data_IF_327743360638
#
_entry.id   IF_327743360638
#
_cell.length_a   1.000
_cell.length_b   1.000
_cell.length_c   1.000
_cell.angle_alpha   90.00
_cell.angle_beta   90.00
_cell.angle_gamma   90.00
#
_symmetry.space_group_name_H-M   'P 1'
#
loop_
_entity.id
_entity.type
_entity.pdbx_description
1 polymer ?
#
# COMPACT_ATOMS: atom_id res chain seq x y z
N UNK A 1 -4.13 28.31 -41.43
CA UNK A 1 -2.68 28.49 -40.76
C UNK A 1 -2.55 29.17 -39.57
N UNK A 2 -2.67 30.88 -39.61
CA UNK A 2 -2.78 31.27 -38.11
C UNK A 2 -3.32 30.08 -37.10
N UNK A 3 -4.47 29.98 -37.20
CA UNK A 3 -5.25 29.58 -36.35
C UNK A 3 -4.55 28.01 -35.51
N UNK A 4 -4.19 26.99 -36.66
CA UNK A 4 -3.39 26.26 -36.12
C UNK A 4 -2.07 26.20 -35.38
N UNK A 5 -1.21 27.44 -35.92
CA UNK A 5 -0.27 28.09 -35.16
C UNK A 5 0.00 28.42 -33.68
N UNK A 6 -1.26 28.68 -33.42
CA UNK A 6 -1.76 29.52 -32.44
C UNK A 6 -2.42 28.53 -31.09
N UNK A 7 -3.32 27.76 -31.22
CA UNK A 7 -3.38 26.63 -31.11
C UNK A 7 -2.63 25.56 -30.65
N UNK A 8 -1.40 25.38 -31.70
CA UNK A 8 -0.38 24.77 -31.03
C UNK A 8 0.84 25.76 -29.92
N UNK A 9 0.50 27.17 -29.84
CA UNK A 9 1.67 27.59 -29.03
C UNK A 9 0.65 27.76 -27.47
N UNK A 10 -0.38 28.06 -27.75
CA UNK A 10 -0.65 27.37 -26.18
C UNK A 10 -1.06 26.20 -25.56
N UNK A 11 -1.13 24.79 -26.30
CA UNK A 11 -0.77 23.60 -26.20
C UNK A 11 0.85 23.60 -25.13
N UNK A 12 1.59 24.12 -25.78
CA UNK A 12 3.13 24.31 -25.57
C UNK A 12 3.27 25.08 -24.28
N UNK A 13 2.43 26.02 -23.95
CA UNK A 13 2.41 27.04 -22.77
C UNK A 13 2.24 26.32 -21.72
N UNK A 14 0.74 25.69 -22.16
CA UNK A 14 0.14 24.91 -20.58
C UNK A 14 0.83 23.52 -20.29
N UNK A 15 1.73 22.99 -21.23
CA UNK A 15 2.61 21.97 -20.94
C UNK A 15 3.96 22.31 -20.05
N UNK A 16 3.91 23.79 -20.63
CA UNK A 16 5.23 24.63 -19.71
C UNK A 16 4.83 24.62 -18.07
N UNK A 17 3.81 25.19 -18.03
CA UNK A 17 3.22 25.29 -17.01
C UNK A 17 2.59 24.37 -16.10
N UNK A 18 2.27 23.07 -16.92
CA UNK A 18 2.20 21.70 -16.33
C UNK A 18 3.53 21.13 -15.70
N UNK A 19 4.26 21.42 -16.47
CA UNK A 19 5.84 20.65 -16.46
C UNK A 19 6.61 21.18 -15.23
N UNK A 20 6.08 22.98 -14.62
CA UNK A 20 6.23 23.01 -13.74
C UNK A 20 5.95 22.85 -12.06
N UNK A 21 4.34 22.80 -12.50
CA UNK A 21 3.66 22.12 -11.51
C UNK A 21 4.18 20.76 -11.06
N UNK A 22 4.22 19.90 -11.61
CA UNK A 22 4.86 18.50 -11.37
C UNK A 22 6.43 18.93 -11.17
N UNK A 23 6.85 19.06 -11.39
CA UNK A 23 8.38 19.54 -10.67
C UNK A 23 8.70 19.97 -9.28
N UNK A 24 6.97 20.50 -8.54
CA UNK A 24 7.00 21.25 -7.75
C UNK A 24 6.86 20.29 -6.49
N UNK A 25 5.47 19.12 -6.94
CA UNK A 25 5.22 18.10 -6.37
C UNK A 25 5.75 17.07 -6.07
N UNK A 26 6.04 17.13 -4.56
CA UNK A 26 6.62 16.01 -3.91
C UNK A 26 5.70 14.76 -3.50
N UNK A 27 4.74 14.90 -3.35
CA UNK A 27 3.37 14.06 -2.67
C UNK A 27 3.33 12.98 -3.79
N UNK A 28 3.65 11.96 -3.80
CA UNK A 28 3.33 10.78 -5.38
C UNK A 28 1.81 10.79 -5.93
N UNK A 29 0.84 10.52 -4.67
CA UNK A 29 -0.18 10.37 -4.85
C UNK A 29 -0.75 11.51 -5.98
N UNK A 30 -0.55 12.58 -5.12
CA UNK A 30 -1.48 14.39 -5.74
C UNK A 30 -0.51 14.46 -6.95
N UNK A 31 0.77 13.97 -7.11
CA UNK A 31 1.49 13.86 -8.66
C UNK A 31 1.08 13.27 -9.90
N UNK A 32 0.72 12.13 -9.28
CA UNK A 32 0.01 10.78 -10.65
C UNK A 32 -1.10 11.46 -10.86
N UNK A 33 -1.91 12.06 -9.42
CA UNK A 33 -3.35 12.70 -9.98
C UNK A 33 -3.29 13.93 -11.02
N UNK A 34 -2.45 14.76 -10.78
CA UNK A 34 -2.12 16.01 -11.87
C UNK A 34 -1.88 15.31 -13.22
N UNK A 35 -0.94 14.51 -13.36
CA UNK A 35 -0.37 13.73 -14.44
C UNK A 35 -1.32 13.45 -15.43
N UNK A 36 -2.54 12.06 -15.17
CA UNK A 36 -3.66 11.87 -15.48
C UNK A 36 -4.44 12.89 -15.78
N UNK A 37 -5.25 13.34 -14.90
CA UNK A 37 -5.97 15.41 -15.66
C UNK A 37 -5.21 15.91 -16.87
N UNK A 38 -3.91 16.42 -16.67
CA UNK A 38 -3.55 17.17 -17.60
C UNK A 38 -3.09 16.10 -18.92
N UNK A 39 -3.10 14.95 -18.70
CA UNK A 39 -3.09 13.93 -19.78
C UNK A 39 -4.04 13.34 -20.84
N UNK A 40 -4.97 13.68 -19.65
CA UNK A 40 -6.26 13.45 -20.49
C UNK A 40 -7.49 15.05 -21.05
N UNK A 41 -6.85 15.79 -20.52
CA UNK A 41 -6.88 16.96 -21.17
C UNK A 41 -6.04 17.72 -22.12
N UNK A 42 -4.89 17.48 -22.66
CA UNK A 42 -3.95 17.73 -23.67
C UNK A 42 -3.99 16.66 -25.00
N UNK A 43 -4.49 15.59 -24.42
CA UNK A 43 -5.27 14.79 -25.44
C UNK A 43 -6.54 14.91 -26.11
N UNK A 44 -7.72 15.58 -24.84
CA UNK A 44 -8.50 15.58 -25.19
C UNK A 44 -9.28 14.14 -25.48
N UNK A 45 -8.79 13.13 -24.45
CA UNK A 45 -9.18 11.36 -23.90
C UNK A 45 -10.32 11.88 -23.19
N UNK A 46 -11.08 10.92 -22.80
CA UNK A 46 -12.66 10.61 -22.04
C UNK A 46 -11.25 10.20 -20.48
N UNK A 47 -10.31 9.69 -20.52
CA UNK A 47 -9.47 8.78 -19.60
C UNK A 47 -8.49 8.77 -19.55
N UNK A 48 -7.88 9.21 -18.47
CA UNK A 48 -6.10 8.43 -18.51
C UNK A 48 -5.47 8.19 -17.63
N UNK A 49 -4.78 6.96 -17.22
CA UNK A 49 -4.18 6.28 -16.50
C UNK A 49 -2.89 6.15 -16.14
N UNK A 50 -2.66 5.96 -15.36
CA UNK A 50 -1.19 5.50 -15.23
C UNK A 50 -0.73 3.98 -14.62
N UNK A 51 -0.20 3.22 -14.69
CA UNK A 51 0.42 2.37 -14.82
C UNK A 51 2.41 2.23 -14.53
N UNK A 52 2.64 2.05 -13.15
CA UNK A 52 3.81 1.94 -12.25
C UNK A 52 4.76 0.49 -12.62
N UNK A 53 6.08 0.93 -13.70
CA UNK A 53 6.34 -0.82 -13.65
C UNK A 53 7.43 -0.88 -12.65
N UNK A 54 7.29 -2.15 -11.49
CA UNK A 54 8.66 -2.67 -11.22
C UNK A 54 8.86 -3.43 -11.34
N UNK A 55 10.97 -3.36 -11.62
CA UNK A 55 11.56 -3.73 -11.87
C UNK A 55 11.73 -5.24 -11.24
N UNK A 56 11.65 -5.21 -10.72
CA UNK A 56 12.11 -6.60 -9.33
C UNK A 56 10.84 -7.70 -9.31
N UNK A 57 9.75 -7.35 -9.64
CA UNK A 57 8.42 -8.13 -9.50
C UNK A 57 8.21 -8.62 -11.04
N UNK A 58 8.79 -7.72 -12.43
CA UNK A 58 8.42 -7.05 -13.09
C UNK A 58 6.76 -7.55 -13.81
N UNK A 59 6.31 -6.70 -12.88
CA UNK A 59 4.69 -6.57 -12.57
C UNK A 59 4.43 -4.82 -12.98
N UNK A 60 3.43 -4.26 -13.94
CA UNK A 60 2.69 -3.33 -14.17
C UNK A 60 1.63 -2.99 -12.96
N UNK A 61 2.06 -2.20 -12.19
CA UNK A 61 0.62 -1.82 -11.45
C UNK A 61 -0.47 -0.92 -11.80
N UNK A 62 -1.55 -0.48 -11.62
CA UNK A 62 -2.51 0.42 -11.85
C UNK A 62 -2.53 1.46 -10.92
N UNK A 63 -1.78 2.16 -10.65
CA UNK A 63 -1.76 3.61 -9.94
C UNK A 63 -2.77 4.47 -9.72
N UNK A 64 -3.51 4.87 -11.11
CA UNK A 64 -4.16 6.30 -10.93
C UNK A 64 -4.64 6.16 -12.20
N UNK A 65 -6.41 6.74 -12.09
CA UNK A 65 -7.26 6.74 -13.46
C UNK A 65 -7.44 8.08 -13.04
N UNK A 66 -8.11 8.86 -14.03
CA UNK A 66 -8.99 9.80 -13.86
C UNK A 66 -10.87 9.32 -13.52
N UNK A 67 -11.04 7.79 -13.99
CA UNK A 67 -12.20 7.64 -14.29
C UNK A 67 -12.77 6.82 -13.19
N UNK A 68 -11.62 6.49 -12.10
CA UNK A 68 -11.53 5.52 -11.15
C UNK A 68 -11.28 5.71 -9.66
N UNK A 69 -12.33 5.12 -8.66
CA UNK A 69 -11.80 5.32 -7.51
C UNK A 69 -10.53 4.82 -7.12
N UNK A 70 -10.25 4.80 -5.92
CA UNK A 70 -8.97 3.97 -5.28
C UNK A 70 -9.12 2.74 -4.77
N UNK A 71 -10.40 2.94 -4.36
CA UNK A 71 -11.12 1.37 -4.30
C UNK A 71 -11.08 0.34 -4.98
N UNK A 72 -11.61 0.88 -6.37
CA UNK A 72 -11.85 -0.11 -7.87
C UNK A 72 -10.22 -0.50 -8.50
N UNK A 73 -9.19 0.71 -8.23
CA UNK A 73 -8.20 0.42 -9.08
C UNK A 73 -7.15 -0.70 -8.04
N UNK A 74 -7.24 -0.57 -6.84
CA UNK A 74 -6.16 -1.39 -6.08
C UNK A 74 -6.47 -2.84 -6.19
N UNK A 75 -4.85 -3.07 -6.87
CA UNK A 75 -4.75 -4.52 -6.82
C UNK A 75 -4.90 -4.98 -8.31
N UNK A 76 -5.16 -4.48 -8.99
CA UNK A 76 -5.20 -4.51 -10.39
C UNK A 76 -3.81 -4.46 -11.01
N UNK A 77 -2.79 -5.94 -11.40
CA UNK A 77 -2.02 -6.04 -11.95
C UNK A 77 -1.81 -6.45 -13.48
N UNK A 78 -1.88 -5.42 -13.89
CA UNK A 78 -1.57 -5.57 -15.65
C UNK A 78 -0.61 -6.35 -16.04
N UNK A 79 -0.51 -8.00 -16.97
CA UNK A 79 0.45 -8.47 -17.45
C UNK A 79 2.02 -7.71 -18.53
N UNK A 80 2.84 -8.06 -18.39
CA UNK A 80 3.62 -7.68 -19.00
C UNK A 80 3.79 -8.61 -20.75
N UNK A 81 3.10 -9.62 -20.74
CA UNK A 81 2.42 -10.52 -21.92
C UNK A 81 1.61 -10.46 -21.85
N UNK A 82 0.41 -9.78 -23.17
CA UNK A 82 -0.66 -10.08 -23.70
C UNK A 82 -0.94 -8.65 -22.70
N UNK A 83 -0.27 -7.85 -23.08
CA UNK A 83 -0.92 -6.08 -22.46
C UNK A 83 -0.60 -5.38 -23.48
N UNK A 84 -1.26 -4.30 -23.86
CA UNK A 84 -0.74 -3.07 -24.65
C UNK A 84 0.57 -2.16 -23.69
N UNK A 85 -0.01 -1.73 -22.30
CA UNK A 85 0.95 -1.54 -21.64
C UNK A 85 2.37 -2.40 -21.12
N UNK A 86 2.21 -3.97 -21.16
CA UNK A 86 3.36 -4.95 -21.00
C UNK A 86 4.26 -4.58 -22.36
N UNK A 87 3.33 -4.22 -23.42
CA UNK A 87 4.18 -4.16 -24.79
C UNK A 87 4.92 -2.90 -25.13
N UNK A 88 4.06 -1.59 -24.37
CA UNK A 88 4.91 -0.52 -24.08
C UNK A 88 6.16 -0.45 -23.22
N UNK A 89 6.12 -1.29 -22.07
CA UNK A 89 7.43 -1.16 -21.13
C UNK A 89 8.29 -2.25 -22.07
N UNK A 90 7.85 -3.55 -22.57
CA UNK A 90 9.23 -4.27 -22.99
C UNK A 90 10.16 -3.68 -24.33
N UNK A 91 9.24 -2.97 -25.34
CA UNK A 91 9.53 -1.93 -26.23
C UNK A 91 10.44 -0.81 -26.33
N UNK A 92 9.62 -0.40 -24.87
CA UNK A 92 9.95 1.58 -24.69
C UNK A 92 9.87 2.39 -26.14
N UNK A 93 8.31 2.06 -26.60
CA UNK A 93 7.70 2.95 -27.82
C UNK A 93 6.40 3.03 -27.74
N UNK A 94 6.17 4.39 -28.23
CA UNK A 94 4.85 4.16 -28.36
C UNK A 94 3.71 3.42 -28.58
N UNK A 95 2.32 3.69 -28.57
CA UNK A 95 1.40 2.79 -28.96
C UNK A 95 0.01 3.23 -29.50
N UNK A 96 -0.46 3.58 -30.53
CA UNK A 96 -1.64 4.44 -30.83
C UNK A 96 -2.17 3.12 -31.24
N UNK A 97 -3.63 2.99 -30.53
CA UNK A 97 -4.26 1.96 -31.08
C UNK A 97 -5.76 2.69 -31.44
N UNK A 98 -6.77 2.17 -32.71
CA UNK A 98 -7.84 2.75 -33.15
C UNK A 98 -9.17 1.84 -32.68
N UNK A 99 -8.57 0.47 -32.29
CA UNK A 99 -10.19 0.24 -32.04
C UNK A 99 -9.47 -1.52 -31.05
N UNK A 100 -9.27 -1.15 -29.38
CA UNK A 100 -8.55 -1.38 -28.82
C UNK A 100 -8.96 -3.46 -28.72
N UNK A 101 -10.45 -3.34 -29.13
CA UNK A 101 -10.75 -4.68 -28.89
C UNK A 101 -10.25 -5.45 -30.62
N UNK A 102 -9.77 -4.77 -31.15
CA UNK A 102 -9.19 -5.54 -32.45
C UNK A 102 -7.91 -6.28 -31.92
N UNK A 103 -7.35 -5.48 -31.23
CA UNK A 103 -5.62 -5.37 -30.97
C UNK A 103 -5.43 -6.55 -30.03
N UNK A 104 -4.76 -7.82 -30.71
CA UNK A 104 -4.43 -8.82 -30.18
C UNK A 104 -3.86 -8.64 -28.41
N UNK A 105 -3.17 -7.45 -28.46
CA UNK A 105 -2.85 -7.33 -26.81
C UNK A 105 -3.53 -6.77 -26.06
N UNK A 106 -4.86 -6.38 -26.84
CA UNK A 106 -5.65 -5.63 -25.56
C UNK A 106 -5.92 -7.08 -24.18
N UNK A 107 -6.55 -6.27 -23.02
CA UNK A 107 -6.17 -7.06 -21.33
C UNK A 107 -7.63 -6.48 -21.21
N UNK A 108 -8.59 -7.16 -21.71
CA UNK A 108 -10.00 -7.19 -20.90
C UNK A 108 -10.28 -7.22 -19.72
N UNK A 109 -9.71 -7.25 -18.64
CA UNK A 109 -9.69 -7.66 -17.45
C UNK A 109 -10.01 -6.41 -16.87
N UNK A 110 -9.11 -5.34 -17.36
CA UNK A 110 -9.33 -3.87 -17.15
C UNK A 110 -10.84 -3.29 -16.60
N UNK A 111 -11.27 -3.44 -18.20
CA UNK A 111 -12.57 -3.13 -18.61
C UNK A 111 -13.69 -4.03 -17.43
N UNK A 112 -13.66 -5.18 -17.30
CA UNK A 112 -14.26 -6.03 -16.68
C UNK A 112 -14.33 -5.57 -15.38
N UNK A 113 -13.51 -5.07 -15.22
CA UNK A 113 -13.41 -4.54 -13.33
C UNK A 113 -13.74 -3.06 -13.30
N UNK A 114 -13.44 -2.15 -14.38
CA UNK A 114 -13.83 -0.61 -13.96
C UNK A 114 -15.05 -0.40 -14.93
N UNK A 115 -15.51 -1.25 -15.87
CA UNK A 115 -17.08 -0.91 -16.08
C UNK A 115 -16.55 0.18 -17.61
N UNK A 116 -14.99 0.68 -17.81
CA UNK A 116 -15.53 1.35 -18.84
C UNK A 116 -14.89 0.28 -19.86
N UNK A 117 -15.40 1.02 -21.57
CA UNK A 117 -15.60 0.09 -22.15
C UNK A 117 -14.09 1.14 -23.19
N UNK A 118 -13.08 0.35 -23.52
CA UNK A 118 -11.69 1.21 -24.29
C UNK A 118 -11.86 0.98 -25.39
N UNK A 119 -12.36 1.98 -26.39
CA UNK A 119 -12.82 1.76 -27.87
C UNK A 119 -11.10 2.33 -28.55
N UNK A 120 -10.32 3.56 -28.04
CA UNK A 120 -9.19 3.97 -28.49
C UNK A 120 -8.49 4.70 -27.16
N UNK A 121 -6.84 4.14 -27.55
CA UNK A 121 -5.61 4.14 -26.81
C UNK A 121 -4.75 4.58 -27.51
N UNK A 122 -4.11 5.88 -26.53
CA UNK A 122 -2.83 6.19 -27.05
C UNK A 122 -1.83 6.31 -25.61
N UNK A 123 -0.71 5.08 -25.88
CA UNK A 123 -0.15 4.77 -24.56
C UNK A 123 1.43 5.22 -25.17
N UNK A 124 1.89 5.87 -23.77
CA UNK A 124 3.43 6.13 -24.07
C UNK A 124 4.54 5.68 -23.06
N UNK A 125 5.74 5.36 -23.05
CA UNK A 125 6.19 4.78 -21.82
C UNK A 125 6.98 6.01 -21.27
N UNK A 126 6.86 6.15 -19.87
CA UNK A 126 7.38 6.92 -19.21
C UNK A 126 8.46 6.51 -18.57
N UNK A 127 9.73 6.65 -19.19
CA UNK A 127 11.37 6.54 -19.52
C UNK A 127 12.29 7.64 -18.89
N UNK A 128 12.93 7.21 -17.54
CA UNK A 128 14.09 8.48 -17.52
C UNK A 128 15.34 7.58 -18.09
N UNK A 129 16.49 8.54 -17.98
CA UNK A 129 17.52 8.30 -18.85
C UNK A 129 18.13 6.74 -19.03
N UNK A 130 18.37 5.90 -17.61
CA UNK A 130 18.17 4.71 -17.61
C UNK A 130 17.16 3.28 -17.35
N UNK A 131 15.86 3.88 -17.28
CA UNK A 131 14.61 3.08 -17.03
C UNK A 131 14.03 3.00 -16.92
N UNK A 132 13.12 2.44 -17.28
CA UNK A 132 11.05 2.41 -17.80
C UNK A 132 10.41 2.69 -16.53
N UNK A 133 9.81 3.66 -15.82
CA UNK A 133 9.09 4.11 -14.89
C UNK A 133 7.61 3.15 -14.67
N UNK A 134 7.19 3.74 -16.05
CA UNK A 134 6.11 3.06 -16.30
C UNK A 134 5.09 3.30 -17.72
N UNK A 135 4.20 3.12 -17.47
CA UNK A 135 3.12 3.74 -18.50
C UNK A 135 2.02 4.41 -18.49
N UNK A 136 1.88 6.05 -19.36
CA UNK A 136 1.18 6.56 -19.21
C UNK A 136 -0.47 6.45 -20.46
N UNK A 137 -0.91 6.15 -20.27
CA UNK A 137 -2.56 5.95 -21.60
C UNK A 137 -3.60 6.57 -21.67
N UNK A 138 -3.73 7.16 -22.64
CA UNK A 138 -4.89 8.44 -22.94
C UNK A 138 -5.99 7.35 -23.86
N UNK A 139 -7.22 7.35 -23.16
CA UNK A 139 -8.10 6.67 -23.20
C UNK A 139 -9.42 7.48 -24.32
N UNK A 140 -10.06 6.80 -24.98
CA UNK A 140 -11.13 7.22 -25.75
C UNK A 140 -10.84 9.03 -26.08
N UNK A 141 -10.24 9.11 -27.24
CA UNK A 141 -10.55 10.35 -27.85
C UNK A 141 -12.22 10.97 -28.23
N UNK A 142 -12.62 11.94 -27.36
CA UNK A 142 -13.94 12.57 -27.52
C UNK A 142 -13.98 13.12 -28.68
N UNK A 143 -12.92 13.42 -29.91
CA UNK A 143 -13.39 14.02 -31.19
C UNK A 143 -12.38 13.49 -32.20
N UNK A 144 -12.88 12.39 -33.55
CA UNK A 144 -11.49 11.87 -34.27
C UNK A 144 -11.12 10.72 -33.85
N UNK A 145 -9.19 11.01 -33.97
CA UNK A 145 -8.68 9.81 -33.78
C UNK A 145 -7.67 10.93 -32.76
N UNK A 146 -6.64 9.80 -32.34
CA UNK A 146 -5.53 10.46 -31.85
C UNK A 146 -4.84 10.64 -32.70
N UNK A 147 -3.82 12.25 -32.96
CA UNK A 147 -2.79 12.63 -33.94
C UNK A 147 -1.99 12.59 -33.29
N UNK A 148 -0.79 12.79 -34.54
CA UNK A 148 0.99 13.09 -34.34
C UNK A 148 1.29 14.10 -33.07
N UNK A 149 0.36 15.09 -33.08
CA UNK A 149 0.22 16.03 -31.94
C UNK A 149 -0.14 15.48 -30.63
N UNK A 150 -1.08 14.77 -30.23
CA UNK A 150 -1.24 14.33 -29.49
C UNK A 150 -0.41 13.47 -28.69
N UNK A 151 0.41 12.56 -29.64
CA UNK A 151 1.18 11.81 -29.20
C UNK A 151 2.26 12.45 -29.14
N UNK A 152 2.89 13.85 -29.93
CA UNK A 152 4.13 14.37 -29.76
C UNK A 152 3.87 15.41 -27.77
N UNK A 153 2.72 15.71 -27.43
CA UNK A 153 2.25 16.53 -26.58
C UNK A 153 2.45 15.82 -25.30
N UNK A 154 1.65 14.52 -25.26
CA UNK A 154 1.71 12.94 -24.61
C UNK A 154 3.33 12.58 -24.03
N UNK A 155 3.86 12.56 -25.19
CA UNK A 155 5.60 12.29 -25.20
C UNK A 155 6.26 13.29 -23.83
N UNK A 156 5.93 14.43 -24.08
CA UNK A 156 6.96 15.72 -23.49
C UNK A 156 6.32 15.70 -22.29
N UNK A 157 4.99 15.69 -22.05
CA UNK A 157 4.48 15.08 -20.41
C UNK A 157 4.71 14.05 -19.82
N UNK A 158 4.90 12.81 -20.67
CA UNK A 158 5.57 11.70 -20.11
C UNK A 158 7.11 11.51 -19.79
N UNK A 159 7.85 12.44 -20.22
CA UNK A 159 9.28 12.42 -20.36
C UNK A 159 9.07 13.09 -18.86
N UNK A 160 8.64 13.90 -18.84
CA UNK A 160 8.59 15.25 -17.63
C UNK A 160 8.03 14.11 -16.17
N UNK A 161 6.51 13.70 -16.32
CA UNK A 161 6.52 12.68 -15.53
C UNK A 161 7.17 11.76 -14.89
N UNK A 162 7.87 11.14 -15.46
CA UNK A 162 8.74 9.74 -16.05
C UNK A 162 9.84 10.50 -14.52
N UNK A 163 10.29 11.86 -14.69
CA UNK A 163 11.50 12.19 -13.72
C UNK A 163 10.89 12.78 -12.65
N UNK A 164 9.61 13.46 -12.93
CA UNK A 164 8.62 13.77 -11.33
C UNK A 164 8.56 12.25 -10.49
N UNK A 165 8.10 11.89 -11.20
CA UNK A 165 7.92 10.34 -10.35
C UNK A 165 8.88 9.89 -9.90
N UNK A 166 9.96 9.69 -10.22
CA UNK A 166 11.42 9.29 -9.97
C UNK A 166 11.42 10.23 -8.61
N UNK A 167 11.81 11.55 -8.99
CA UNK A 167 12.09 12.23 -7.70
C UNK A 167 11.19 12.54 -6.59
N UNK A 168 9.89 12.39 -6.30
CA UNK A 168 9.10 12.12 -5.80
C UNK A 168 9.29 10.47 -4.95
N UNK A 169 9.89 9.49 -5.67
CA UNK A 169 10.06 8.08 -4.54
C UNK A 169 11.25 8.64 -4.44
N UNK A 170 12.39 8.85 -4.84
CA UNK A 170 13.28 9.16 -4.32
C UNK A 170 13.27 10.04 -2.78
N UNK A 171 12.24 11.54 -2.74
CA UNK A 171 12.11 12.39 -1.55
C UNK A 171 11.40 11.32 -0.47
N UNK A 172 10.17 10.81 -0.99
CA UNK A 172 9.55 9.71 0.06
C UNK A 172 10.74 8.23 0.63
N UNK A 173 11.77 7.95 -0.03
CA UNK A 173 12.37 7.09 0.02
C UNK A 173 13.59 7.67 1.43
N UNK A 174 14.19 8.97 0.89
CA UNK A 174 14.73 9.88 1.59
C UNK A 174 14.30 10.27 2.80
N UNK A 175 13.12 10.77 2.91
CA UNK A 175 12.66 11.15 4.26
C UNK A 175 11.87 10.19 4.95
N UNK A 176 11.39 8.62 4.85
CA UNK A 176 11.52 7.41 5.48
C UNK A 176 13.03 7.07 6.42
N UNK A 177 14.30 7.94 5.64
CA UNK A 177 15.66 6.74 6.06
C UNK A 177 15.98 8.21 6.99
N UNK A 178 15.46 9.45 6.76
CA UNK A 178 15.92 10.44 7.72
C UNK A 178 14.85 10.04 8.72
N UNK A 179 13.09 10.10 9.00
CA UNK A 179 12.64 9.50 9.97
C UNK A 179 13.38 8.55 11.13
N UNK A 180 13.80 7.43 10.21
CA UNK A 180 13.92 5.98 10.87
C UNK A 180 15.69 6.17 11.44
N UNK A 181 16.36 7.67 11.19
CA UNK A 181 18.00 7.89 11.77
C UNK A 181 17.66 8.14 13.15
N UNK A 182 16.35 9.11 13.32
CA UNK A 182 15.80 10.15 14.25
C UNK A 182 15.18 9.01 15.27
N UNK A 183 14.55 8.28 15.06
CA UNK A 183 14.50 7.15 16.01
C UNK A 183 14.97 6.54 16.22
N UNK A 184 16.57 5.72 15.45
CA UNK A 184 17.59 4.96 15.78
C UNK A 184 18.50 5.97 17.13
N UNK A 185 18.61 7.59 16.85
CA UNK A 185 19.06 8.27 17.54
C UNK A 185 19.05 8.10 19.46
N UNK A 186 17.53 8.27 19.56
CA UNK A 186 16.60 8.21 21.00
C UNK A 186 17.53 7.23 21.87
N UNK A 187 17.00 5.86 21.18
CA UNK A 187 17.58 4.41 21.67
C UNK A 187 19.37 3.98 21.89
N UNK A 188 20.03 5.37 20.93
CA UNK A 188 21.15 4.73 21.16
C UNK A 188 21.78 5.83 22.11
N UNK A 189 21.22 6.75 22.23
CA UNK A 189 21.73 7.94 23.55
C UNK A 189 21.49 7.06 24.71
N UNK A 190 20.07 6.61 24.47
CA UNK A 190 19.50 5.78 26.09
C UNK A 190 20.39 4.70 26.49
N UNK A 191 21.20 3.95 25.13
CA UNK A 191 22.24 2.77 25.59
C UNK A 191 23.66 3.01 25.76
N UNK A 192 23.65 4.60 25.61
CA UNK A 192 25.05 5.15 25.77
C UNK A 192 25.09 5.78 27.14
N UNK A 193 24.42 6.41 27.71
CA UNK A 193 24.37 6.56 29.07
C UNK A 193 23.99 5.71 30.23
N UNK A 194 23.26 4.35 29.46
CA UNK A 194 22.90 3.40 30.44
C UNK A 194 24.24 2.79 30.87
N UNK A 195 25.45 2.57 29.44
CA UNK A 195 26.68 2.07 29.30
C UNK A 195 27.58 2.94 30.26
N UNK A 196 27.63 4.10 29.99
CA UNK A 196 28.60 4.97 31.18
C UNK A 196 28.26 4.87 32.73
N UNK A 197 26.91 5.08 33.14
CA UNK A 197 26.43 4.81 34.05
C UNK A 197 26.94 3.40 34.91
N UNK A 198 26.99 2.01 34.31
CA UNK A 198 27.90 1.27 34.88
C UNK A 198 28.99 1.05 34.94
N UNK A 199 29.73 2.03 34.32
CA UNK A 199 31.07 2.17 34.74
C UNK A 199 31.55 2.50 36.10
N UNK A 200 30.37 3.78 36.91
CA UNK A 200 30.43 3.71 38.55
C UNK A 200 30.46 3.22 39.13
N UNK A 201 31.79 3.04 39.91
CA UNK A 201 32.14 1.85 40.91
C UNK A 201 31.40 1.88 42.33
N UNK A 202 30.38 3.18 42.46
CA UNK A 202 29.68 3.23 43.75
C UNK A 202 28.39 2.31 43.86
N UNK A 203 27.89 2.05 42.59
CA UNK A 203 26.53 1.72 42.23
C UNK A 203 26.23 0.59 43.15
N UNK A 204 25.33 0.00 43.51
CA UNK A 204 24.57 -0.78 43.87
C UNK A 204 23.92 -1.79 43.07
N UNK A 205 24.06 -2.91 43.39
CA UNK A 205 23.61 -4.73 42.72
C UNK A 205 22.34 -4.45 41.99
N UNK A 206 21.18 -3.91 42.95
CA UNK A 206 20.23 -3.60 42.25
C UNK A 206 20.12 -2.68 41.13
N UNK A 207 20.61 -0.97 41.15
CA UNK A 207 20.82 -0.13 40.20
C UNK A 207 21.66 -0.48 39.06
N UNK A 208 22.79 -1.83 39.09
CA UNK A 208 23.46 -2.32 37.90
C UNK A 208 22.00 -3.49 37.29
N UNK A 209 21.63 -4.22 37.96
CA UNK A 209 20.59 -4.71 37.56
C UNK A 209 19.36 -4.30 36.64
N UNK A 210 18.86 -3.31 37.43
CA UNK A 210 17.93 -2.36 36.23
C UNK A 210 18.57 -1.51 35.43
N UNK A 211 19.41 -1.26 35.57
CA UNK A 211 20.64 -0.60 33.95
C UNK A 211 20.82 -1.28 33.02
N UNK A 212 21.05 -3.14 33.39
CA UNK A 212 21.52 -4.27 32.18
C UNK A 212 19.58 -4.32 32.08
N UNK A 213 18.99 -4.45 32.66
CA UNK A 213 17.36 -5.24 32.32
C UNK A 213 17.34 -3.89 31.07
N UNK A 214 17.09 -2.53 31.46
CA UNK A 214 17.07 -1.84 30.58
C UNK A 214 17.80 -1.59 29.33
N UNK A 215 18.94 -1.45 29.16
CA UNK A 215 19.86 -1.97 27.96
C UNK A 215 19.25 -3.04 27.42
N UNK A 216 19.02 -3.89 28.17
CA UNK A 216 18.24 -5.56 27.05
C UNK A 216 17.10 -5.17 26.41
N UNK A 217 15.90 -4.42 27.60
CA UNK A 217 14.86 -4.00 26.81
C UNK A 217 14.71 -3.15 25.78
N UNK A 218 15.97 -1.83 25.50
CA UNK A 218 16.05 -0.96 24.48
C UNK A 218 16.72 -1.98 22.94
N UNK A 219 18.00 -2.90 23.67
CA UNK A 219 17.89 -3.62 22.43
C UNK A 219 17.25 -4.63 21.62
N UNK A 220 15.82 -4.84 22.46
CA UNK A 220 15.20 -5.50 21.70
C UNK A 220 14.27 -5.00 20.79
N UNK A 221 13.72 -3.74 21.68
CA UNK A 221 13.62 -2.59 20.42
C UNK A 221 13.69 -1.82 19.54
N UNK A 222 15.10 -2.06 19.37
CA UNK A 222 16.25 -1.56 18.30
C UNK A 222 15.95 -2.33 17.23
N UNK A 223 16.42 -3.79 17.49
CA UNK A 223 16.04 -5.09 17.09
C UNK A 223 14.49 -5.08 16.22
N UNK A 224 13.77 -5.05 17.24
CA UNK A 224 11.73 -4.52 16.70
C UNK A 224 12.15 -3.53 15.46
N UNK A 225 12.58 -2.15 15.70
CA UNK A 225 12.85 -0.74 14.44
C UNK A 225 13.11 -1.56 13.46
N UNK A 226 14.51 -2.11 13.69
CA UNK A 226 15.19 -2.35 12.29
C UNK A 226 14.13 -3.72 11.37
N UNK A 227 13.53 -4.35 11.78
CA UNK A 227 13.14 -5.08 11.61
C UNK A 227 11.94 -4.47 10.63
N UNK A 228 11.41 -3.88 11.95
CA UNK A 228 10.01 -3.29 11.08
C UNK A 228 10.08 -2.49 9.91
N UNK A 229 11.63 -1.44 10.23
CA UNK A 229 11.73 -0.54 9.01
C UNK A 229 11.93 -1.44 7.81
N UNK A 230 12.65 -2.49 7.80
CA UNK A 230 12.95 -3.33 6.54
C UNK A 230 11.97 -4.23 5.84
N UNK A 231 10.67 -4.69 6.72
CA UNK A 231 9.30 -5.02 6.55
C UNK A 231 8.98 -3.72 5.25
N UNK A 232 8.53 -2.59 6.25
CA UNK A 232 8.04 -1.38 5.63
C UNK A 232 8.65 -1.07 4.25
N UNK A 233 10.09 -0.98 4.45
CA UNK A 233 10.79 -0.44 2.93
C UNK A 233 10.21 -1.63 1.86
N UNK A 234 10.80 -2.84 2.44
CA UNK A 234 10.47 -3.55 0.97
C UNK A 234 8.62 -3.90 0.52
N UNK A 235 7.73 -3.25 1.48
CA UNK A 235 6.61 -2.86 1.18
C UNK A 235 6.10 -1.71 -0.02
N UNK A 236 6.81 -0.96 0.69
CA UNK A 236 6.76 0.20 0.01
C UNK A 236 7.44 0.34 -1.64
N UNK A 237 8.27 -0.01 -1.43
CA UNK A 237 8.86 -0.65 -2.56
C UNK A 237 8.74 -1.30 -3.77
N UNK A 238 7.48 -1.77 -3.27
CA UNK A 238 6.24 -2.91 -4.42
C UNK A 238 7.23 -4.25 -4.40
N UNK A 239 8.51 -5.01 -3.90
CA UNK A 239 9.12 -6.09 -3.75
C UNK A 239 8.99 -7.19 -3.14
N UNK A 240 7.41 -6.93 -2.48
CA UNK A 240 6.98 -7.98 -1.65
C UNK A 240 5.43 -8.53 -2.65
N UNK A 241 6.20 -9.92 -3.28
CA UNK A 241 5.11 -10.60 -3.39
C UNK A 241 4.71 -11.45 -2.22
N UNK A 242 3.04 -11.33 -2.62
CA UNK A 242 2.16 -11.74 -1.58
C UNK A 242 2.08 -13.66 -2.31
N UNK A 243 2.13 -14.29 -1.71
CA UNK A 243 2.09 -15.95 -1.71
C UNK A 243 0.19 -15.99 -1.55
N UNK A 244 -0.76 -15.89 -2.65
CA UNK A 244 -2.21 -16.23 -2.22
C UNK A 244 -2.16 -17.75 -1.92
N UNK A 245 -2.77 -18.09 -0.80
CA UNK A 245 -3.29 -19.08 -0.50
C UNK A 245 -4.75 -19.72 0.19
N UNK A 246 -5.54 -20.58 -0.15
CA UNK A 246 -6.91 -20.43 1.10
C UNK A 246 -6.44 -21.05 2.13
N UNK A 247 -7.04 -20.21 3.15
CA UNK A 247 -7.18 -20.92 4.70
C UNK A 247 -8.29 -20.73 5.37
N UNK A 248 -8.55 -21.06 6.59
CA UNK A 248 -9.58 -20.54 7.53
C UNK A 248 -9.03 -19.27 7.84
N UNK A 249 -10.14 -18.33 8.17
CA UNK A 249 -9.68 -17.17 8.71
C UNK A 249 -10.07 -17.38 10.92
N UNK A 250 -11.07 -18.57 10.62
CA UNK A 250 -11.45 -18.79 11.89
C UNK A 250 -10.30 -19.68 12.81
N UNK A 251 -9.36 -20.32 11.87
CA UNK A 251 -8.29 -21.00 12.77
C UNK A 251 -6.58 -20.22 12.56
N UNK A 252 -6.52 -19.62 11.78
CA UNK A 252 -5.81 -17.91 12.10
C UNK A 252 -6.03 -17.09 13.56
N UNK A 253 -7.74 -16.63 13.45
CA UNK A 253 -7.74 -16.29 14.63
C UNK A 253 -7.93 -16.66 16.22
N UNK A 254 -7.82 -18.22 16.08
CA UNK A 254 -7.12 -18.79 17.38
C UNK A 254 -5.48 -19.31 17.35
N UNK A 255 -4.89 -19.39 16.21
CA UNK A 255 -4.23 -19.07 15.78
C UNK A 255 -3.01 -17.92 16.59
N UNK A 256 -3.76 -16.78 16.31
CA UNK A 256 -2.97 -15.44 16.67
C UNK A 256 -3.47 -15.12 18.53
N UNK A 257 -4.57 -15.96 18.99
CA UNK A 257 -4.69 -15.76 20.29
C UNK A 257 -4.05 -16.46 21.32
N UNK A 258 -3.67 -18.15 20.61
CA UNK A 258 -2.62 -18.56 21.33
C UNK A 258 -1.18 -18.11 21.25
N UNK A 259 -0.88 -17.36 20.60
CA UNK A 259 0.53 -16.78 20.20
C UNK A 259 0.43 -15.58 21.28
N UNK A 260 -0.39 -15.05 21.56
CA UNK A 260 -1.05 -13.68 22.72
C UNK A 260 -1.25 -14.11 23.88
N UNK A 261 -1.66 -15.54 24.15
CA UNK A 261 -1.93 -16.24 25.31
C UNK A 261 -1.39 -15.75 26.75
N UNK A 262 0.09 -16.29 25.93
CA UNK A 262 1.05 -15.93 27.75
C UNK A 262 0.84 -14.15 28.37
N UNK A 263 1.12 -13.26 26.83
CA UNK A 263 1.43 -11.91 27.22
C UNK A 263 -0.04 -11.21 28.02
N UNK A 264 -0.99 -11.62 27.34
CA UNK A 264 -2.80 -11.43 27.66
C UNK A 264 -3.04 -11.57 29.46
N UNK A 265 -2.35 -12.81 29.32
CA UNK A 265 -2.60 -13.58 31.00
C UNK A 265 -1.54 -12.80 32.25
N UNK A 266 -0.42 -12.32 31.82
CA UNK A 266 0.54 -11.23 32.16
C UNK A 266 0.33 -10.14 32.41
N UNK A 267 -0.73 -9.54 31.45
CA UNK A 267 -1.31 -8.24 31.95
C UNK A 267 -3.01 -8.55 32.07
N UNK A 268 -3.03 -9.62 32.63
CA UNK A 268 -4.71 -9.91 32.97
C UNK A 268 -5.45 -9.44 32.00
N UNK A 269 -5.43 -9.65 30.62
CA UNK A 269 -6.65 -9.05 29.79
C UNK A 269 -7.17 -10.50 29.05
N UNK A 270 -8.09 -10.92 29.12
CA UNK A 270 -9.18 -11.70 28.33
C UNK A 270 -9.71 -11.22 26.79
N UNK A 271 -8.96 -12.89 25.89
CA UNK A 271 -8.60 -12.57 24.43
C UNK A 271 -9.97 -13.70 24.04
N UNK A 272 -11.39 -13.39 23.29
CA UNK A 272 -12.45 -14.27 23.36
C UNK A 272 -12.31 -13.76 21.78
N UNK A 273 -12.66 -15.22 21.06
CA UNK A 273 -12.50 -14.79 19.34
C UNK A 273 -13.90 -15.54 18.90
N UNK A 274 -14.57 -15.07 18.53
CA UNK A 274 -16.26 -15.31 17.70
C UNK A 274 -16.02 -15.60 16.37
N UNK A 275 -16.50 -16.72 16.02
CA UNK A 275 -15.93 -16.92 14.36
C UNK A 275 -17.64 -17.92 14.37
N UNK A 276 -18.59 -17.52 13.34
CA UNK A 276 -19.70 -18.04 13.06
C UNK A 276 -18.92 -19.65 12.44
N UNK A 277 -19.88 -20.69 12.32
CA UNK A 277 -19.43 -21.59 11.40
C UNK A 277 -19.92 -21.66 10.15
N UNK A 278 -18.77 -22.21 9.18
CA UNK A 278 -19.04 -22.16 7.93
C UNK A 278 -18.59 -20.68 6.90
N UNK A 279 -17.54 -20.30 8.08
CA UNK A 279 -17.05 -19.07 7.38
C UNK A 279 -16.12 -19.80 5.92
N UNK A 280 -16.29 -18.65 5.16
CA UNK A 280 -15.66 -19.49 3.69
C UNK A 280 -13.97 -19.19 3.61
N UNK A 281 -13.21 -19.82 3.30
CA UNK A 281 -11.82 -19.83 3.01
C UNK A 281 -11.29 -18.34 2.35
N UNK A 282 -10.43 -18.06 2.93
CA UNK A 282 -10.03 -16.65 2.40
C UNK A 282 -8.50 -16.80 1.47
N UNK A 283 -8.61 -16.06 0.21
CA UNK A 283 -7.85 -16.39 -0.67
C UNK A 283 -6.43 -15.14 -0.36
N UNK A 284 -5.63 -15.19 0.33
CA UNK A 284 -4.23 -14.05 0.73
C UNK A 284 -3.19 -14.52 0.60
N UNK A 285 -2.28 -13.97 1.40
CA UNK A 285 -1.02 -14.15 1.79
C UNK A 285 -1.45 -14.76 3.54
N UNK A 286 -1.27 -15.91 3.63
CA UNK A 286 -1.92 -16.02 5.35
C UNK A 286 -0.68 -15.52 6.04
N UNK A 287 0.76 -15.69 6.08
CA UNK A 287 1.85 -15.34 7.03
C UNK A 287 1.35 -13.83 6.93
N UNK A 288 1.36 -12.90 5.90
CA UNK A 288 0.86 -11.65 6.34
C UNK A 288 -0.46 -11.01 6.69
N UNK A 289 -1.39 -11.62 6.49
CA UNK A 289 -2.53 -11.41 7.05
C UNK A 289 -2.59 -11.70 8.69
N UNK A 290 -1.52 -12.42 8.99
CA UNK A 290 -1.39 -13.29 9.83
C UNK A 290 -0.58 -11.80 11.30
N UNK A 291 0.59 -11.78 10.20
CA UNK A 291 0.74 -10.23 10.71
C UNK A 291 0.63 -9.19 11.53
N UNK A 292 -0.38 -8.85 10.18
CA UNK A 292 -1.81 -7.89 10.69
C UNK A 292 -2.41 -8.64 11.95
N UNK A 293 -2.66 -9.38 11.99
CA UNK A 293 -4.06 -9.78 13.08
C UNK A 293 -3.37 -9.42 14.65
N UNK A 294 -1.73 -10.07 14.26
CA UNK A 294 -0.61 -10.46 15.60
C UNK A 294 -0.41 -8.72 16.08
N UNK A 295 -0.08 -7.69 14.86
CA UNK A 295 0.38 -6.37 15.26
C UNK A 295 -1.26 -5.71 15.69
N UNK A 296 -2.50 -5.89 15.02
CA UNK A 296 -3.49 -5.27 15.75
C UNK A 296 -3.89 -5.36 17.14
N UNK A 297 -3.82 -7.31 16.91
CA UNK A 297 -3.86 -7.64 18.52
C UNK A 297 -2.76 -7.56 19.86
N UNK A 298 -1.79 -7.53 19.61
CA UNK A 298 -0.67 -6.76 20.28
C UNK A 298 -0.90 -5.37 21.00
N UNK A 299 -1.52 -4.58 19.94
CA UNK A 299 -1.59 -3.32 20.26
C UNK A 299 -2.96 -3.11 21.27
N UNK A 300 -3.90 -4.41 20.92
CA UNK A 300 -5.22 -4.65 22.03
C UNK A 300 -5.01 -4.84 23.14
N UNK A 301 -3.99 -5.61 23.31
CA UNK A 301 -3.41 -6.30 24.77
C UNK A 301 -2.76 -5.05 25.26
N UNK A 302 -1.75 -4.27 24.86
CA UNK A 302 -0.88 -3.55 25.33
C UNK A 302 -1.62 -1.82 25.70
N UNK A 303 -1.97 -1.62 24.73
CA UNK A 303 -3.09 -0.38 24.86
C UNK A 303 -4.42 -0.83 26.02
N UNK A 304 -4.54 -1.75 26.59
CA UNK A 304 -5.85 -2.25 27.36
C UNK A 304 -5.30 -1.65 29.01
N UNK A 305 -6.77 -2.12 29.14
CA UNK A 305 -6.96 -1.77 31.03
C UNK A 305 -6.71 -3.31 31.87
N UNK A 306 -6.38 -2.95 32.93
CA UNK A 306 -6.24 -3.74 33.46
C UNK A 306 -7.41 -5.00 33.88
N UNK A 307 -8.09 -6.25 33.64
CA UNK A 307 -8.88 -6.74 33.46
C UNK A 307 -10.20 -6.27 32.27
N UNK A 308 -9.17 -6.12 31.40
CA UNK A 308 -10.10 -5.25 30.10
C UNK A 308 -10.32 -7.01 29.22
N UNK A 309 -10.75 -7.07 28.09
CA UNK A 309 -11.03 -7.74 27.04
C UNK A 309 -10.78 -7.32 25.86
N UNK A 310 -10.03 -8.28 25.02
CA UNK A 310 -10.46 -8.35 23.61
C UNK A 310 -11.29 -9.40 23.16
N UNK A 311 -11.81 -8.66 22.15
CA UNK A 311 -12.50 -9.73 20.88
C UNK A 311 -12.18 -9.58 19.88
N UNK A 312 -11.85 -10.72 19.23
CA UNK A 312 -11.44 -11.18 17.69
C UNK A 312 -12.88 -11.51 17.16
N UNK A 313 -13.09 -11.02 15.87
CA UNK A 313 -14.74 -11.40 15.54
C UNK A 313 -14.08 -11.81 13.66
N UNK A 314 -14.49 -12.73 13.32
CA UNK A 314 -14.96 -12.41 11.52
C UNK A 314 -15.87 -12.71 11.08
N UNK A 315 -16.44 -12.09 10.23
CA UNK A 315 -17.79 -11.79 9.39
C UNK A 315 -17.59 -11.81 8.03
N UNK A 316 -18.51 -12.68 6.70
CA UNK A 316 -18.43 -12.75 5.76
C UNK A 316 -19.57 -12.14 5.15
N UNK A 317 -19.27 -11.20 3.94
CA UNK A 317 -20.37 -10.94 3.10
C UNK A 317 -19.75 -11.97 1.42
N UNK A 318 -20.85 -11.04 1.12
CA UNK A 318 -20.87 -12.23 -0.79
C UNK A 318 -19.35 -11.50 -1.22
N UNK A 319 -19.26 -10.35 -0.85
CA UNK A 319 -17.54 -9.94 -1.64
C UNK A 319 -16.20 -9.83 -0.85
N UNK A 320 -16.53 -9.64 0.35
CA UNK A 320 -15.36 -9.50 1.62
C UNK A 320 -15.62 -10.13 2.80
N UNK A 321 -14.60 -10.53 3.33
CA UNK A 321 -14.10 -10.99 4.76
C UNK A 321 -13.76 -10.39 5.69
N UNK A 322 -14.55 -10.12 6.86
CA UNK A 322 -14.08 -9.18 7.34
C UNK A 322 -13.88 -9.13 8.86
N UNK A 323 -12.42 -9.04 9.30
CA UNK A 323 -11.92 -9.23 10.41
C UNK A 323 -11.98 -8.23 11.65
N UNK A 324 -12.77 -8.28 12.82
CA UNK A 324 -12.50 -7.32 13.84
C UNK A 324 -12.23 -7.49 15.04
N UNK A 325 -11.21 -6.35 15.25
CA UNK A 325 -10.17 -6.44 16.25
C UNK A 325 -10.70 -5.18 17.83
N UNK A 326 -11.19 -5.84 18.28
CA UNK A 326 -11.96 -5.17 19.66
C UNK A 326 -11.33 -5.35 20.70
N UNK A 327 -10.74 -3.73 21.22
CA UNK A 327 -10.70 -4.02 22.96
C UNK A 327 -11.40 -3.06 23.39
N UNK A 328 -11.54 -3.16 25.10
CA UNK A 328 -12.13 -2.64 26.22
C UNK A 328 -11.18 -0.80 26.76
N UNK A 329 -9.99 -0.61 26.15
CA UNK A 329 -8.96 -0.30 26.28
C UNK A 329 -9.05 1.42 26.69
N UNK A 330 -7.86 1.83 26.85
CA UNK A 330 -8.01 3.11 26.45
C UNK A 330 -8.22 4.65 25.53
N UNK A 331 -8.22 3.91 24.33
CA UNK A 331 -9.28 4.16 23.13
C UNK A 331 -8.32 5.56 22.74
N UNK A 332 -8.23 6.25 21.57
CA UNK A 332 -7.47 6.88 21.00
C UNK A 332 -8.54 8.17 20.67
N UNK A 333 -7.87 9.37 21.21
CA UNK A 333 -8.70 10.66 20.83
C UNK A 333 -8.98 11.31 19.17
N UNK A 334 -9.87 11.84 19.71
CA UNK A 334 -10.48 12.05 17.56
C UNK A 334 -9.80 12.89 16.96
N UNK A 335 -8.62 13.73 17.55
CA UNK A 335 -7.57 14.36 16.67
C UNK A 335 -6.68 13.49 16.20
N UNK A 336 -6.36 12.29 16.75
CA UNK A 336 -5.05 11.34 16.47
C UNK A 336 -5.21 10.44 15.37
N UNK A 337 -6.97 10.37 15.22
CA UNK A 337 -7.82 9.19 14.29
C UNK A 337 -6.79 9.01 12.93
N UNK A 338 -7.19 10.35 12.27
CA UNK A 338 -6.42 10.55 10.73
C UNK A 338 -4.91 10.44 10.60
N UNK A 339 -4.15 10.49 11.75
CA UNK A 339 -2.20 10.02 11.66
C UNK A 339 -2.21 8.87 12.01
N UNK A 340 -3.36 7.98 12.57
CA UNK A 340 -3.08 6.38 13.39
C UNK A 340 -1.76 5.69 12.23
N UNK A 341 -2.26 5.57 10.88
CA UNK A 341 -1.58 5.42 10.25
C UNK A 341 -0.36 5.44 9.53
N UNK A 342 0.22 6.63 9.73
CA UNK A 342 1.48 7.67 9.08
C UNK A 342 2.39 7.14 10.31
N UNK A 343 3.49 6.99 9.51
CA UNK A 343 4.86 6.15 9.71
C UNK A 343 5.42 6.68 10.87
N UNK A 344 6.31 6.30 12.00
CA UNK A 344 6.41 6.19 13.30
C UNK A 344 5.19 7.19 14.14
N UNK A 345 4.02 7.53 13.51
CA UNK A 345 3.09 8.01 14.76
C UNK A 345 2.57 7.42 15.83
N UNK A 346 2.68 8.07 17.27
CA UNK A 346 2.64 7.75 18.28
C UNK A 346 1.11 8.51 18.77
N UNK A 347 0.37 8.45 19.77
CA UNK A 347 -0.63 9.45 20.82
C UNK A 347 0.56 9.75 21.91
N UNK A 348 0.65 10.65 22.06
CA UNK A 348 1.24 11.70 23.04
C UNK A 348 0.87 10.95 24.13
N UNK A 349 -0.56 11.06 24.74
CA UNK A 349 -0.60 10.73 25.85
C UNK A 349 -0.27 9.34 26.46
N UNK A 350 0.02 8.67 25.53
CA UNK A 350 0.13 6.64 25.38
C UNK A 350 2.02 6.90 25.65
N UNK A 351 2.88 7.67 24.90
CA UNK A 351 4.21 7.23 24.48
C UNK A 351 4.95 6.76 25.72
N UNK A 352 4.89 7.58 27.20
CA UNK A 352 5.27 7.58 28.46
C UNK A 352 5.41 6.19 29.28
N UNK A 353 4.23 5.59 28.66
CA UNK A 353 3.35 4.51 29.36
C UNK A 353 3.59 3.05 29.19
N UNK A 354 3.99 3.13 26.96
CA UNK A 354 3.93 1.90 26.35
C UNK A 354 5.19 1.90 25.16
N UNK A 355 6.01 1.00 25.17
CA UNK A 355 6.89 1.15 24.01
C UNK A 355 6.57 0.69 22.93
N UNK A 356 6.88 1.37 21.64
CA UNK A 356 6.29 0.94 20.39
C UNK A 356 7.32 1.63 19.43
N UNK A 357 7.28 1.17 18.32
CA UNK A 357 8.09 1.75 16.66
C UNK A 357 7.16 2.87 16.52
N UNK A 358 6.00 3.07 16.13
CA UNK A 358 4.95 3.56 15.41
C UNK A 358 4.79 3.30 13.75
N UNK A 359 5.43 2.15 13.86
CA UNK A 359 5.44 1.15 12.11
C UNK A 359 4.38 0.34 12.13
N UNK A 360 4.20 -0.05 13.25
CA UNK A 360 2.95 -1.21 13.09
C UNK A 360 1.28 -1.15 12.82
N UNK A 361 1.24 -0.37 12.46
CA UNK A 361 -0.02 -0.08 12.10
C UNK A 361 0.24 0.55 10.38
N UNK A 362 1.08 1.09 9.91
CA UNK A 362 1.62 1.56 8.81
C UNK A 362 1.74 -0.18 7.98
N UNK A 363 2.73 -0.62 8.18
CA UNK A 363 2.59 -2.00 7.93
C UNK A 363 1.60 -3.17 7.48
N UNK A 364 0.44 -2.53 8.55
CA UNK A 364 -0.96 -3.33 8.45
C UNK A 364 -1.39 -3.07 7.16
N UNK A 365 -1.65 -1.40 7.18
CA UNK A 365 -2.34 -0.69 6.06
C UNK A 365 -1.76 -1.16 4.50
N UNK A 366 -0.31 -1.58 4.68
CA UNK A 366 0.29 -1.71 3.05
C UNK A 366 0.47 -2.83 3.38
N UNK A 367 0.12 -3.71 4.16
CA UNK A 367 -0.14 -5.41 3.61
C UNK A 367 -1.41 -5.42 2.93
N UNK A 368 -2.60 -5.06 4.06
CA UNK A 368 -4.21 -5.17 3.61
C UNK A 368 -4.19 -4.44 1.82
N UNK A 369 -3.49 -2.96 1.85
CA UNK A 369 -3.67 -2.55 0.56
C UNK A 369 -3.43 -2.72 -0.81
N UNK A 370 -2.00 -4.18 -0.42
CA UNK A 370 -1.45 -5.18 -1.31
C UNK A 370 -2.19 -5.91 -1.53
N UNK A 371 -3.31 -6.10 -0.61
CA UNK A 371 -4.23 -7.39 -0.39
C UNK A 371 -5.76 -6.96 -1.85
N UNK A 372 -5.62 -5.78 -1.64
CA UNK A 372 -7.06 -5.12 -2.19
C UNK A 372 -7.86 -4.97 -1.30
N UNK A 373 -7.51 -4.96 0.11
CA UNK A 373 -8.41 -4.47 0.95
C UNK A 373 -8.52 -3.36 1.50
N UNK A 374 -9.01 -3.31 3.21
CA UNK A 374 -8.78 -1.57 3.56
C UNK A 374 -8.81 -2.31 5.00
N UNK A 375 -8.39 -1.22 5.74
CA UNK A 375 -8.50 -1.05 7.29
C UNK A 375 -8.88 0.24 7.76
N UNK A 376 -9.55 0.26 8.43
CA UNK A 376 -10.22 1.44 9.28
C UNK A 376 -10.27 1.25 10.85
N UNK A 377 -10.58 2.21 11.51
CA UNK A 377 -10.73 2.32 12.97
C UNK A 377 -11.92 3.51 13.17
N UNK A 378 -12.57 2.81 14.49
CA UNK A 378 -13.58 3.65 15.07
C UNK A 378 -12.67 3.07 16.83
N UNK A 379 -12.68 4.93 17.10
CA UNK A 379 -12.53 4.86 19.24
C UNK A 379 -13.68 5.67 19.52
N UNK A 380 -12.80 5.10 20.66
CA UNK A 380 -13.70 6.29 21.63
C UNK A 380 -12.84 6.62 22.83
N UNK A 381 -12.13 7.24 23.53
CA UNK A 381 -11.00 8.07 24.24
C UNK A 381 -11.69 7.44 25.78
N UNK A 382 -11.13 6.36 26.55
CA UNK A 382 -11.67 5.95 27.80
C UNK A 382 -13.05 4.89 27.69
N UNK A 383 -12.82 4.45 26.52
CA UNK A 383 -14.24 3.31 26.17
C UNK A 383 -13.33 2.16 25.32
N UNK A 384 -11.83 2.08 24.66
CA UNK A 384 -12.12 1.13 24.12
C UNK A 384 -11.72 1.83 21.86
N UNK A 385 -11.56 0.23 21.37
CA UNK A 385 -10.90 0.88 20.30
C UNK A 385 -11.56 -0.39 19.20
N UNK A 386 -12.15 -0.25 18.04
CA UNK A 386 -12.50 -1.16 17.07
C UNK A 386 -11.33 -1.30 15.64
N UNK A 387 -10.48 -2.15 15.46
CA UNK A 387 -10.08 -2.15 13.84
C UNK A 387 -11.14 -3.03 13.24
N UNK A 388 -11.11 -2.56 12.04
CA UNK A 388 -11.71 -3.41 11.19
C UNK A 388 -10.78 -3.73 9.71
N UNK A 389 -10.27 -5.05 9.09
CA UNK A 389 -9.46 -5.18 7.93
C UNK A 389 -11.11 -6.30 7.46
N UNK A 390 -11.23 -5.70 5.97
CA UNK A 390 -12.25 -5.89 5.14
C UNK A 390 -10.84 -6.59 4.31
N UNK A 391 -10.99 -8.11 3.61
CA UNK A 391 -10.21 -8.39 2.35
C UNK A 391 -11.35 -9.20 1.10
N UNK A 392 -10.87 -8.83 0.47
CA UNK A 392 -11.97 -9.28 -1.80
C UNK A 392 -11.81 -10.81 -1.02
N UNK A 393 -13.22 -11.44 -1.28
CA UNK A 393 -13.33 -12.67 -1.85
C UNK A 393 -13.30 -13.26 -2.97
N UNK A 394 -12.64 -13.96 -3.47
CA UNK A 394 -12.80 -14.57 -4.75
C UNK A 394 -13.86 -14.78 -5.01
N UNK A 395 -14.66 -14.54 -5.77
CA UNK A 395 -16.17 -14.55 -6.13
C UNK A 395 -16.22 -16.47 -6.72
N UNK A 396 -17.20 -17.18 -6.37
CA UNK A 396 -17.68 -18.55 -6.83
C UNK A 396 -17.36 -18.26 -8.54
N UNK A 397 -17.36 -17.65 -9.47
CA UNK A 397 -17.44 -17.55 -10.91
C UNK A 397 -16.15 -17.72 -11.35
N UNK A 398 -15.65 -16.52 -10.72
CA UNK A 398 -14.04 -16.44 -10.95
C UNK A 398 -13.38 -17.64 -10.53
N UNK A 399 -13.45 -18.58 -9.01
CA UNK A 399 -12.50 -20.25 -8.57
C UNK A 399 -13.26 -20.98 -9.39
N UNK A 400 -14.92 -21.09 -9.81
CA UNK A 400 -15.24 -21.71 -11.41
C UNK A 400 -14.24 -21.53 -12.69
N UNK A 401 -14.02 -20.64 -13.07
CA UNK A 401 -13.23 -19.97 -14.35
C UNK A 401 -11.75 -20.64 -14.23
N UNK A 402 -11.13 -20.31 -13.06
CA UNK A 402 -10.03 -20.84 -12.69
C UNK A 402 -9.97 -22.46 -12.34
N UNK A 403 -10.64 -23.01 -11.95
CA UNK A 403 -10.81 -24.58 -11.85
C UNK A 403 -11.33 -24.78 -13.49
N UNK A 404 -11.85 -24.62 -14.33
CA UNK A 404 -12.17 -24.58 -15.38
C UNK A 404 -10.16 -24.61 -16.58
N UNK A 405 -9.90 -23.48 -16.30
CA UNK A 405 -8.52 -23.18 -16.86
C UNK A 405 -7.76 -24.14 -16.60
N UNK A 406 -7.04 -24.40 -14.87
CA UNK A 406 -6.69 -25.82 -14.57
C UNK A 406 -6.39 -27.08 -15.13
N UNK A 407 -7.85 -27.21 -15.38
CA UNK A 407 -8.48 -28.86 -15.69
C UNK A 407 -8.11 -28.59 -17.37
N UNK A 408 -7.99 -27.67 -18.26
CA UNK A 408 -7.65 -27.66 -19.50
C UNK A 408 -6.48 -27.61 -19.56
N UNK A 409 -5.31 -26.45 -19.25
CA UNK A 409 -4.48 -26.84 -18.86
C UNK A 409 -3.54 -28.34 -18.78
N UNK A 410 -4.19 -29.19 -17.80
CA UNK A 410 -3.52 -30.51 -17.46
C UNK A 410 -3.79 -31.23 -18.45
N UNK A 411 -4.32 -30.80 -19.69
CA UNK A 411 -4.73 -31.94 -20.38
C UNK A 411 -3.95 -31.65 -21.92
N UNK A 412 -3.18 -30.42 -21.72
CA UNK A 412 -1.81 -30.59 -22.88
C UNK A 412 -0.28 -30.81 -22.86
N UNK A 413 -0.07 -31.72 -21.35
CA UNK A 413 1.18 -32.05 -21.05
C UNK A 413 0.57 -33.85 -21.27
#
# INVERSE_FOLDING_TARGET
>A
MAEIKTERLDGYRRLIDIARDLASTLDLDILLSRIVHAAAEISGAEAASILLYDDTSRQLYFQVSTNMDDATRRGIIVPLDGSIAGWIVNNRQTVRVMNAHEDPRFFSNVEETTGLSTESLLGIPLVTKNKIVGVLEALNKHRGKFTDTDESMLLVLGAQAAVAIENARLFQQSDLISEFVHELRTPLASLSTATYLLLRPEMSQDQRDQIVNNIHNETIRLNSLASSFLDLARLESGRVQFRKTSFSVADLLYECKDVMATKATEDNIQIRVESPEGLPLLEADRDKVKQVVLNLLSNAVKYNRPNGMVMLRAEATEKELDIYIQDTGLGIPDDSLPHLFEKFFRVREHESRVAGTGLGLSICKQIINGHGGRIEVRSKLGVGTVFLVSLPRVSKTQQRADEIEKKQGRKKH
#
